data_IF_030486811636
#
_entry.id   IF_030486811636
#
_cell.length_a   1.000
_cell.length_b   1.000
_cell.length_c   1.000
_cell.angle_alpha   90.00
_cell.angle_beta   90.00
_cell.angle_gamma   90.00
#
_symmetry.space_group_name_H-M   'P 1'
#
loop_
_entity.id
_entity.type
_entity.pdbx_description
1 polymer ?
#
# COMPACT_ATOMS: atom_id res chain seq x y z
N UNK A 1 0.50 -17.01 15.66
CA UNK A 1 1.09 -16.37 14.26
C UNK A 1 1.73 -17.75 13.05
N UNK A 2 1.00 -18.89 13.16
CA UNK A 2 1.83 -20.10 12.65
C UNK A 2 2.17 -19.82 11.21
N UNK A 3 3.11 -19.85 10.47
CA UNK A 3 3.23 -20.42 9.18
C UNK A 3 3.64 -18.47 8.46
N UNK A 4 3.11 -17.34 9.06
CA UNK A 4 3.43 -16.27 8.44
C UNK A 4 4.39 -16.11 7.81
N UNK A 5 6.02 -16.02 8.47
CA UNK A 5 6.99 -16.01 7.73
C UNK A 5 7.70 -17.64 6.80
N UNK A 6 6.54 -18.49 6.92
CA UNK A 6 7.03 -19.66 6.17
C UNK A 6 5.84 -19.37 4.73
N UNK A 7 5.42 -18.18 4.50
CA UNK A 7 4.93 -18.15 2.84
C UNK A 7 3.35 -18.48 3.90
N UNK A 8 3.08 -18.58 4.52
CA UNK A 8 1.15 -18.76 4.67
C UNK A 8 0.26 -17.99 5.87
N UNK A 9 0.25 -17.11 5.01
CA UNK A 9 -0.70 -15.89 5.98
C UNK A 9 -2.32 -16.06 5.90
N UNK A 10 -2.55 -16.09 7.00
CA UNK A 10 -3.94 -16.11 7.21
C UNK A 10 -4.90 -15.24 6.22
N UNK A 11 -4.33 -14.11 6.26
CA UNK A 11 -4.81 -13.02 5.39
C UNK A 11 -3.57 -12.14 4.41
N UNK A 12 -3.50 -11.69 3.48
CA UNK A 12 -3.21 -10.65 2.81
C UNK A 12 -3.63 -9.22 2.32
N UNK A 13 -3.44 -8.43 2.91
CA UNK A 13 -4.23 -6.72 2.40
C UNK A 13 -3.51 -5.94 1.78
N UNK A 14 -4.49 -5.53 0.48
CA UNK A 14 -3.62 -4.56 -0.66
C UNK A 14 -3.27 -2.89 0.25
N UNK A 15 -2.48 -2.36 -0.14
CA UNK A 15 -3.38 -0.79 -0.17
C UNK A 15 -4.36 -0.41 -0.94
N UNK A 16 -4.86 0.71 -0.45
CA UNK A 16 -6.30 1.10 -0.51
C UNK A 16 -6.04 1.87 -1.62
N UNK A 17 -6.59 1.81 -3.17
CA UNK A 17 -6.52 2.12 -4.26
C UNK A 17 -8.20 2.83 -4.59
N UNK A 18 -8.13 3.76 -5.77
CA UNK A 18 -9.60 4.49 -5.91
C UNK A 18 -10.67 3.13 -6.60
N UNK A 19 -11.50 3.05 -6.13
CA UNK A 19 -12.65 2.47 -6.32
C UNK A 19 -12.63 2.02 -8.19
N UNK A 20 -12.40 0.57 -8.45
CA UNK A 20 -11.97 0.13 -10.52
C UNK A 20 -10.79 0.60 -10.71
N UNK A 21 -9.61 0.84 -9.87
CA UNK A 21 -8.64 0.81 -10.39
C UNK A 21 -7.22 0.08 -9.53
N UNK A 22 -6.16 -0.17 -10.13
CA UNK A 22 -5.50 -0.15 -9.83
C UNK A 22 -3.60 0.73 -9.41
N UNK A 23 -2.35 0.46 -9.10
CA UNK A 23 -1.44 1.62 -8.84
C UNK A 23 -1.08 0.95 -10.34
N UNK A 24 -0.67 2.04 -11.57
CA UNK A 24 -0.10 2.52 -12.60
C UNK A 24 1.72 1.46 -12.28
N UNK A 25 1.83 0.50 -13.44
CA UNK A 25 3.15 -0.37 -12.64
C UNK A 25 4.37 0.67 -12.82
N UNK A 26 5.34 0.39 -12.33
CA UNK A 26 6.73 1.07 -12.40
C UNK A 26 7.36 0.51 -13.29
N UNK A 27 7.05 0.70 -14.54
CA UNK A 27 7.88 0.56 -15.62
C UNK A 27 9.03 1.61 -16.10
N UNK A 28 9.75 1.14 -16.75
CA UNK A 28 10.79 2.32 -17.55
C UNK A 28 9.97 2.57 -18.52
N UNK A 29 10.46 4.34 -19.20
CA UNK A 29 9.66 4.68 -20.06
C UNK A 29 9.98 4.36 -21.43
N UNK A 30 10.64 3.21 -21.72
CA UNK A 30 11.19 2.42 -22.86
C UNK A 30 9.61 1.78 -23.17
N UNK A 31 9.29 1.32 -22.44
CA UNK A 31 8.02 0.19 -22.47
C UNK A 31 6.67 1.18 -22.40
N UNK A 32 6.59 2.39 -22.48
CA UNK A 32 5.40 3.34 -22.81
C UNK A 32 5.41 3.11 -24.14
N UNK A 33 4.23 3.73 -25.02
CA UNK A 33 3.90 4.31 -26.06
C UNK A 33 4.84 5.60 -26.04
N UNK A 34 5.49 6.04 -27.46
CA UNK A 34 5.89 7.18 -27.31
C UNK A 34 5.26 8.70 -27.29
N UNK A 35 5.39 9.59 -26.81
CA UNK A 35 4.62 11.10 -26.45
C UNK A 35 5.33 12.22 -26.66
N UNK A 36 5.25 13.04 -27.31
CA UNK A 36 5.95 14.18 -27.63
C UNK A 36 6.47 14.76 -26.00
N UNK A 37 7.26 15.55 -26.15
CA UNK A 37 7.79 15.80 -24.95
C UNK A 37 6.93 16.94 -24.27
N UNK A 38 5.76 17.46 -24.68
CA UNK A 38 4.89 18.62 -24.17
C UNK A 38 4.25 17.90 -23.49
N UNK A 39 3.83 16.43 -23.24
CA UNK A 39 2.76 15.73 -22.60
C UNK A 39 3.58 15.14 -20.79
N UNK A 40 4.62 15.23 -21.33
CA UNK A 40 5.92 14.66 -20.42
C UNK A 40 5.06 14.80 -19.08
N UNK A 41 5.00 15.93 -18.79
CA UNK A 41 4.71 16.50 -17.11
C UNK A 41 3.55 16.21 -16.63
N UNK A 42 2.79 15.74 -17.94
CA UNK A 42 1.07 15.47 -17.70
C UNK A 42 1.39 13.78 -17.03
N UNK A 43 1.95 13.05 -17.93
CA UNK A 43 1.69 11.82 -18.26
C UNK A 43 2.68 11.24 -16.81
N UNK A 44 3.60 11.95 -16.60
CA UNK A 44 4.24 11.74 -14.72
C UNK A 44 2.96 11.84 -13.38
N UNK A 45 1.77 12.35 -13.77
CA UNK A 45 0.87 12.56 -13.27
C UNK A 45 0.06 11.34 -13.14
N UNK A 46 -0.29 10.09 -14.10
CA UNK A 46 -0.49 9.26 -13.98
C UNK A 46 -0.51 8.19 -13.52
N UNK A 47 -1.24 7.32 -12.67
CA UNK A 47 -1.15 6.87 -11.19
C UNK A 47 -1.81 5.58 -11.19
N UNK A 48 -2.99 5.82 -11.78
CA UNK A 48 -4.15 4.68 -11.80
C UNK A 48 -4.84 4.10 -12.77
N UNK A 49 -4.32 2.87 -12.79
CA UNK A 49 -5.11 2.16 -14.15
C UNK A 49 -5.89 1.38 -13.51
N UNK A 50 -7.32 2.00 -14.62
CA UNK A 50 -8.78 1.39 -14.53
C UNK A 50 -8.65 -0.68 -14.81
N UNK A 51 -8.97 -1.19 -14.12
CA UNK A 51 -9.35 -2.44 -14.31
C UNK A 51 -10.01 -3.23 -15.18
N UNK A 52 -10.65 -2.03 -15.69
CA UNK A 52 -11.33 -2.67 -16.82
C UNK A 52 -10.96 -2.75 -18.57
N UNK A 53 -9.95 -1.90 -18.10
CA UNK A 53 -8.64 -2.06 -19.52
C UNK A 53 -7.59 -3.01 -19.18
N UNK A 54 -7.19 -3.88 -18.31
CA UNK A 54 -6.39 -4.63 -18.16
C UNK A 54 -5.90 -5.31 -19.42
N UNK A 55 -6.78 -5.53 -19.91
CA UNK A 55 -6.39 -6.47 -21.41
C UNK A 55 -5.83 -5.67 -22.56
N UNK A 56 -5.88 -4.14 -22.44
CA UNK A 56 -5.03 -3.71 -23.28
C UNK A 56 -3.52 -3.89 -22.81
N UNK A 57 -2.93 -3.55 -24.45
CA UNK A 57 -1.50 -4.13 -24.36
C UNK A 57 -1.06 -2.86 -22.97
N UNK A 58 0.10 -3.77 -21.92
CA UNK A 58 0.66 -2.74 -20.94
C UNK A 58 1.63 -1.85 -21.38
N UNK A 59 2.20 -1.27 -22.90
CA UNK A 59 2.68 -0.54 -23.42
C UNK A 59 1.55 1.23 -23.58
N UNK A 60 0.35 0.60 -23.44
CA UNK A 60 -1.01 1.57 -23.90
C UNK A 60 -1.21 1.75 -22.17
N UNK A 61 -0.98 1.50 -21.11
CA UNK A 61 -1.66 1.30 -20.49
C UNK A 61 -1.46 2.50 -19.55
N UNK A 62 -0.32 3.27 -19.77
CA UNK A 62 0.32 5.04 -18.76
C UNK A 62 -1.11 6.00 -19.65
N UNK A 63 -1.08 5.64 -20.94
CA UNK A 63 -2.13 6.45 -21.85
C UNK A 63 -3.45 6.63 -21.13
N UNK A 64 -4.09 4.90 -20.74
CA UNK A 64 -5.26 4.99 -20.13
C UNK A 64 -5.69 4.81 -19.05
N UNK A 65 -4.54 5.11 -17.67
CA UNK A 65 -4.31 5.23 -16.71
C UNK A 65 -4.91 6.79 -16.56
N UNK A 66 -5.17 7.12 -14.96
CA UNK A 66 -5.74 8.26 -14.54
C UNK A 66 -4.83 8.85 -13.88
N UNK A 67 -4.91 10.66 -13.64
CA UNK A 67 -4.09 11.26 -12.55
C UNK A 67 -5.25 11.14 -11.04
N UNK A 68 -4.74 11.41 -9.93
CA UNK A 68 -5.14 11.80 -8.63
C UNK A 68 -6.59 12.79 -8.97
N UNK A 69 -6.68 13.73 -10.12
CA UNK A 69 -7.77 14.68 -10.76
C UNK A 69 -8.35 13.61 -10.97
N UNK A 70 -8.21 13.33 -12.32
CA UNK A 70 -9.22 12.41 -13.20
C UNK A 70 -9.90 11.14 -12.07
N UNK A 71 -9.05 10.43 -11.34
CA UNK A 71 -9.79 9.30 -11.03
C UNK A 71 -10.73 9.76 -9.53
N UNK A 72 -10.62 11.23 -9.04
CA UNK A 72 -11.38 11.82 -8.22
C UNK A 72 -12.61 12.17 -9.22
N UNK A 73 -12.86 12.46 -10.29
CA UNK A 73 -14.09 13.50 -11.10
C UNK A 73 -14.27 12.36 -11.63
N UNK A 74 -14.19 10.93 -11.57
CA UNK A 74 -15.24 9.22 -11.71
C UNK A 74 -16.25 9.38 -10.32
N UNK A 75 -16.00 10.06 -9.65
CA UNK A 75 -17.05 10.04 -8.51
C UNK A 75 -17.69 11.13 -8.24
N UNK A 76 -16.92 12.33 -8.53
CA UNK A 76 -17.73 13.31 -8.07
C UNK A 76 -17.35 14.83 -9.27
N UNK A 77 -18.17 15.60 -9.99
CA UNK A 77 -17.37 16.02 -10.88
C UNK A 77 -17.09 17.60 -10.29
N UNK A 78 -17.11 17.62 -9.19
CA UNK A 78 -16.92 19.10 -8.34
C UNK A 78 -15.54 18.33 -7.75
N UNK A 79 -15.09 17.26 -7.70
CA UNK A 79 -13.51 16.90 -7.14
C UNK A 79 -12.22 17.24 -8.05
N UNK A 80 -11.26 17.98 -7.55
CA UNK A 80 -10.50 18.69 -8.43
C UNK A 80 -9.35 17.68 -7.42
N UNK A 81 -9.26 16.68 -7.06
CA UNK A 81 -8.42 15.98 -6.12
C UNK A 81 -8.65 14.48 -5.57
N UNK A 82 -7.67 13.32 -5.73
CA UNK A 82 -7.66 12.51 -4.95
C UNK A 82 -7.57 12.26 -3.34
N UNK A 83 -6.68 13.16 -3.38
CA UNK A 83 -6.20 13.35 -2.04
C UNK A 83 -4.91 14.64 -1.86
N UNK A 84 -5.34 15.63 -0.54
CA UNK A 84 -4.48 16.87 -0.34
C UNK A 84 -3.62 16.21 1.05
N UNK A 85 -2.19 16.66 0.62
CA UNK A 85 -1.13 16.53 1.51
C UNK A 85 -0.60 18.09 1.67
N UNK A 86 -0.26 18.28 2.82
CA UNK A 86 0.15 19.47 3.93
C UNK A 86 0.55 19.23 4.97
N UNK A 87 1.62 20.64 5.14
CA UNK A 87 2.19 20.50 6.65
C UNK A 87 1.38 20.81 7.63
N UNK A 88 1.46 19.99 9.04
CA UNK A 88 0.51 20.26 9.99
C UNK A 88 1.66 20.69 11.28
N UNK A 89 1.33 22.00 12.14
CA UNK A 89 2.18 22.38 12.89
C UNK A 89 1.76 21.30 14.15
N UNK A 90 2.55 21.15 14.97
CA UNK A 90 2.21 20.28 16.37
C UNK A 90 3.56 21.13 17.57
N UNK A 91 2.59 21.51 18.60
CA UNK A 91 3.71 21.48 19.89
C UNK A 91 4.02 20.81 21.01
N UNK A 92 4.99 20.53 21.40
CA UNK A 92 4.76 19.75 22.60
C UNK A 92 5.15 20.87 23.92
N UNK A 93 4.32 21.01 24.75
CA UNK A 93 4.26 21.69 25.75
C UNK A 93 5.10 21.21 26.51
N UNK A 94 6.19 21.68 27.76
CA UNK A 94 6.62 21.51 28.60
C UNK A 94 5.80 22.05 30.03
N UNK A 95 5.06 20.80 30.89
CA UNK A 95 3.99 20.73 31.70
C UNK A 95 4.81 21.21 33.09
N UNK A 96 5.83 21.69 33.48
CA UNK A 96 6.56 22.29 33.96
C UNK A 96 6.75 24.33 33.87
N UNK A 97 7.06 24.23 32.90
CA UNK A 97 6.79 25.83 32.43
C UNK A 97 5.57 26.34 31.54
N UNK A 98 4.79 25.33 31.16
CA UNK A 98 3.35 25.93 30.77
C UNK A 98 4.10 26.32 29.15
N UNK A 99 5.15 26.11 28.74
CA UNK A 99 5.74 26.95 27.36
C UNK A 99 6.30 25.32 26.66
N UNK A 100 5.86 26.01 25.23
CA UNK A 100 7.12 25.33 24.03
C UNK A 100 8.12 26.18 24.59
N UNK A 101 9.34 25.58 23.78
CA UNK A 101 10.74 25.64 24.01
C UNK A 101 11.82 25.15 23.18
N UNK A 102 12.80 24.83 23.44
CA UNK A 102 13.61 23.76 22.14
C UNK A 102 13.69 22.80 22.65
N UNK A 103 14.51 22.66 21.97
CA UNK A 103 15.06 20.76 21.89
C UNK A 103 13.39 20.06 21.51
N UNK A 104 13.15 18.61 22.62
CA UNK A 104 12.01 18.14 22.60
C UNK A 104 10.64 19.11 22.63
N UNK A 105 10.94 20.08 23.11
CA UNK A 105 9.58 21.04 23.36
C UNK A 105 9.37 22.00 21.78
N UNK A 106 10.68 21.73 21.34
CA UNK A 106 10.21 23.19 20.03
C UNK A 106 9.10 22.31 19.21
N UNK A 107 8.39 23.46 18.47
CA UNK A 107 7.29 22.93 17.31
C UNK A 107 8.16 22.63 16.09
N UNK A 108 7.62 21.31 15.79
CA UNK A 108 7.91 20.80 14.87
C UNK A 108 6.39 20.52 13.10
N UNK A 109 6.87 20.29 12.47
CA UNK A 109 5.87 19.88 11.27
C UNK A 109 5.41 18.71 10.97
N UNK A 110 4.73 17.89 10.75
CA UNK A 110 4.30 16.80 10.27
C UNK A 110 3.49 17.07 8.69
N UNK A 111 3.81 16.26 7.66
CA UNK A 111 3.09 16.02 6.67
C UNK A 111 1.78 15.21 6.70
N UNK A 112 0.61 15.65 6.44
CA UNK A 112 -0.84 14.72 6.85
C UNK A 112 -1.11 14.91 5.17
N UNK A 113 -1.94 13.43 5.04
CA UNK A 113 -2.46 13.78 3.23
C UNK A 113 -4.09 13.23 4.11
N UNK A 114 -4.90 14.15 3.85
CA UNK A 114 -6.50 13.92 4.04
C UNK A 114 -7.32 13.49 2.28
N UNK A 115 -7.87 12.28 2.65
CA UNK A 115 -8.61 11.64 1.10
C UNK A 115 -9.74 12.19 0.65
N UNK A 116 -10.12 12.29 -0.07
CA UNK A 116 -11.59 13.05 -0.67
C UNK A 116 -12.52 12.21 -0.22
N UNK A 117 -13.68 12.22 0.56
CA UNK A 117 -14.72 11.53 1.36
C UNK A 117 -15.22 11.21 0.26
N UNK A 118 -15.79 11.87 -0.81
CA UNK A 118 -16.78 11.62 -1.78
C UNK A 118 -16.24 10.53 -2.90
N UNK A 119 -14.59 9.62 -2.81
CA UNK A 119 -14.10 8.90 -3.74
C UNK A 119 -14.24 8.02 -3.05
N UNK A 120 -14.64 6.95 -3.04
CA UNK A 120 -14.67 5.49 -2.56
C UNK A 120 -13.41 4.95 -2.95
N UNK A 121 -12.26 4.36 -1.96
CA UNK A 121 -11.08 3.25 -1.93
C UNK A 121 -11.37 2.20 -2.09
N UNK A 122 -11.04 0.86 -2.91
CA UNK A 122 -11.13 -0.40 -2.50
C UNK A 122 -10.06 -0.86 -2.23
N UNK A 123 -10.15 -2.13 -1.31
CA UNK A 123 -8.86 -2.90 -0.75
C UNK A 123 -9.27 -4.45 -1.00
N UNK A 124 -8.14 -4.87 -1.98
CA UNK A 124 -7.97 -6.24 -2.43
C UNK A 124 -7.55 -7.40 -0.99
N UNK A 125 -7.98 -8.35 -0.93
CA UNK A 125 -7.70 -8.87 0.40
C UNK A 125 -7.80 -10.60 0.27
N UNK A 126 -7.29 -11.23 0.10
CA UNK A 126 -6.63 -12.36 -0.22
C UNK A 126 -6.71 -13.13 1.48
N UNK A 127 -7.68 -14.01 1.56
CA UNK A 127 -7.91 -14.55 2.94
C UNK A 127 -8.00 -16.23 2.98
N UNK A 128 -7.29 -16.32 3.78
CA UNK A 128 -7.74 -17.94 4.06
C UNK A 128 -8.89 -18.42 4.93
N UNK A 129 -9.63 -18.82 4.09
CA UNK A 129 -10.85 -18.93 5.20
C UNK A 129 -10.81 -20.30 5.42
N UNK A 130 -9.99 -21.21 5.76
CA UNK A 130 -9.62 -22.17 6.49
C UNK A 130 -9.33 -21.90 7.86
N UNK A 131 -8.77 -20.60 8.21
CA UNK A 131 -8.39 -20.02 9.18
C UNK A 131 -8.77 -19.07 9.78
N UNK A 132 -9.87 -18.38 9.07
CA UNK A 132 -10.25 -16.90 9.79
C UNK A 132 -11.70 -17.14 8.97
N UNK A 133 -12.79 -16.76 9.77
CA UNK A 133 -13.71 -16.32 9.01
C UNK A 133 -14.35 -15.36 8.21
N UNK A 134 -14.58 -15.21 7.32
CA UNK A 134 -14.90 -14.12 6.48
C UNK A 134 -15.69 -12.40 7.10
N UNK A 135 -16.68 -12.97 7.74
CA UNK A 135 -17.61 -12.27 8.37
C UNK A 135 -16.69 -11.60 9.71
N UNK A 136 -15.82 -12.21 10.68
CA UNK A 136 -14.86 -12.67 11.60
C UNK A 136 -13.96 -11.37 11.18
N UNK A 137 -13.01 -11.78 9.88
CA UNK A 137 -12.28 -10.58 9.64
C UNK A 137 -12.62 -9.76 8.83
N UNK A 138 -14.39 -9.21 8.13
CA UNK A 138 -14.60 -8.12 8.20
C UNK A 138 -14.78 -7.03 9.36
N UNK A 139 -15.41 -7.73 10.50
CA UNK A 139 -15.86 -7.37 12.30
C UNK A 139 -14.10 -6.54 12.58
N UNK A 140 -13.39 -7.41 12.25
CA UNK A 140 -12.02 -6.84 12.69
C UNK A 140 -11.32 -5.62 12.08
N UNK A 141 -11.54 -5.43 10.77
CA UNK A 141 -11.16 -3.99 9.46
C UNK A 141 -12.03 -2.96 10.66
N UNK A 142 -13.14 -3.59 10.36
CA UNK A 142 -14.33 -2.09 10.90
C UNK A 142 -13.53 -1.50 12.40
N UNK A 143 -13.02 -2.57 13.06
CA UNK A 143 -12.81 -2.11 14.62
C UNK A 143 -11.25 -1.53 14.07
N UNK A 144 -10.20 -1.70 13.38
CA UNK A 144 -9.24 -1.30 12.63
C UNK A 144 -9.77 0.07 12.40
N UNK A 145 -10.97 0.07 11.57
CA UNK A 145 -11.00 1.94 10.95
C UNK A 145 -11.70 2.65 11.83
N UNK A 146 -12.23 2.10 12.91
CA UNK A 146 -12.96 3.04 14.11
C UNK A 146 -11.29 3.74 15.01
N UNK A 147 -10.57 2.98 15.30
CA UNK A 147 -9.21 3.00 15.91
C UNK A 147 -7.93 3.75 15.25
N UNK A 148 -8.15 3.28 13.61
CA UNK A 148 -7.41 4.14 13.03
C UNK A 148 -6.51 2.97 12.84
N UNK A 149 -5.69 3.18 11.32
CA UNK A 149 -4.81 2.62 10.75
C UNK A 149 -3.50 3.41 10.82
N UNK A 150 -2.12 2.83 10.73
CA UNK A 150 -1.09 3.42 9.94
C UNK A 150 -0.19 4.21 11.68
N UNK A 151 0.55 4.97 11.01
CA UNK A 151 1.92 5.61 12.12
C UNK A 151 1.12 6.58 13.35
N UNK A 152 0.19 7.90 12.89
CA UNK A 152 -0.43 8.09 13.73
C UNK A 152 -1.90 7.87 14.30
N UNK A 153 -2.19 6.29 14.32
CA UNK A 153 -3.60 6.17 14.66
C UNK A 153 -3.76 6.45 16.02
N UNK A 154 -3.05 6.68 16.67
CA UNK A 154 -2.78 7.02 18.49
C UNK A 154 -3.30 8.42 18.50
N UNK A 155 -3.20 9.20 17.70
CA UNK A 155 -3.55 10.83 17.32
C UNK A 155 -4.59 10.90 16.39
N UNK A 156 -5.76 9.85 16.45
CA UNK A 156 -7.01 9.99 16.15
C UNK A 156 -6.97 10.16 13.91
N UNK A 157 -5.62 9.27 13.27
CA UNK A 157 -5.33 9.49 12.47
C UNK A 157 -5.64 8.16 11.45
N UNK A 158 -6.26 8.22 10.21
CA UNK A 158 -5.75 6.39 9.33
C UNK A 158 -7.68 5.76 9.91
N UNK A 159 -8.48 6.58 10.29
CA UNK A 159 -10.05 6.46 10.57
C UNK A 159 -10.61 5.99 8.99
N UNK A 160 -11.48 5.37 8.69
CA UNK A 160 -12.05 4.73 7.56
C UNK A 160 -13.35 3.85 7.68
N UNK A 161 -14.29 3.89 7.08
CA UNK A 161 -15.77 3.06 7.63
C UNK A 161 -15.66 2.41 6.00
N UNK A 162 -16.08 1.24 6.41
CA UNK A 162 -16.66 -0.18 5.43
C UNK A 162 -17.66 0.21 4.51
N UNK A 163 -17.54 0.37 3.70
CA UNK A 163 -19.21 0.96 2.73
C UNK A 163 -19.68 -0.43 1.65
N UNK A 164 -20.68 -1.27 1.74
CA UNK A 164 -21.08 -2.07 0.91
C UNK A 164 -20.28 -3.48 1.64
N UNK A 165 -20.92 -4.61 0.86
CA UNK A 165 -20.47 -5.92 1.17
C UNK A 165 -19.25 -6.44 0.22
N UNK A 166 -18.49 -7.13 0.48
CA UNK A 166 -17.56 -7.65 0.06
C UNK A 166 -17.97 -8.51 -1.25
N UNK A 167 -17.24 -8.01 -2.55
CA UNK A 167 -17.26 -8.77 -4.02
C UNK A 167 -16.08 -9.65 -3.64
N UNK A 168 -16.50 -11.28 -4.05
CA UNK A 168 -15.83 -12.09 -4.52
C UNK A 168 -15.42 -11.84 -5.78
N UNK A 169 -13.81 -11.68 -6.18
CA UNK A 169 -13.14 -11.71 -7.22
C UNK A 169 -12.84 -13.02 -8.06
N UNK A 170 -13.44 -13.31 -9.04
CA UNK A 170 -12.28 -14.79 -9.91
C UNK A 170 -11.22 -15.12 -9.65
N UNK A 171 -11.20 -16.00 -9.07
CA UNK A 171 -9.86 -16.81 -9.12
C UNK A 171 -8.63 -16.25 -10.42
N UNK A 172 -7.28 -16.08 -9.91
CA UNK A 172 -6.95 -15.76 -10.81
C UNK A 172 -5.96 -16.53 -11.92
N UNK A 173 -6.03 -15.99 -13.05
CA UNK A 173 -5.54 -16.79 -14.28
C UNK A 173 -4.01 -16.93 -13.95
N UNK A 174 -3.26 -17.92 -14.93
CA UNK A 174 -1.68 -18.35 -14.79
C UNK A 174 -1.41 -17.18 -15.39
N UNK A 175 -0.39 -16.33 -15.56
CA UNK A 175 0.31 -15.71 -16.05
C UNK A 175 1.85 -15.44 -15.75
N UNK A 176 2.70 -14.89 -16.58
CA UNK A 176 3.99 -14.76 -16.12
C UNK A 176 4.28 -13.08 -15.33
N UNK A 177 3.27 -12.55 -15.70
CA UNK A 177 3.30 -11.08 -15.26
C UNK A 177 2.46 -10.80 -14.16
N UNK A 178 2.91 -10.45 -12.79
CA UNK A 178 2.00 -9.90 -12.00
C UNK A 178 2.34 -8.66 -11.34
N UNK A 179 1.04 -7.69 -10.90
CA UNK A 179 1.71 -6.38 -10.49
C UNK A 179 1.17 -6.42 -8.90
N UNK A 180 2.10 -6.27 -8.27
CA UNK A 180 2.13 -6.36 -6.59
C UNK A 180 0.87 -4.67 -6.45
N UNK A 181 -0.05 -5.17 -5.54
CA UNK A 181 -1.21 -3.95 -4.88
C UNK A 181 -0.53 -3.50 -3.59
N UNK A 182 0.78 -4.07 -2.77
CA UNK A 182 0.52 -3.84 -1.46
C UNK A 182 2.33 -3.46 -1.86
N UNK A 183 3.27 -2.70 -0.56
CA UNK A 183 4.49 -2.89 -0.79
C UNK A 183 5.03 -4.32 0.08
N UNK A 184 5.89 -5.02 -0.54
CA UNK A 184 6.02 -6.53 -0.74
C UNK A 184 8.08 -6.41 -0.48
N UNK A 185 7.81 -8.08 0.13
CA UNK A 185 9.52 -8.73 -0.30
C UNK A 185 9.49 -9.44 -1.54
N UNK A 186 10.17 -9.11 -2.31
CA UNK A 186 10.27 -9.78 -3.81
C UNK A 186 11.69 -11.03 -3.41
N UNK A 187 12.17 -11.00 -2.36
CA UNK A 187 13.22 -11.92 -2.88
C UNK A 187 13.45 -13.44 -2.36
N UNK A 188 11.13 -13.63 -1.84
CA UNK A 188 10.75 -14.76 -1.64
C UNK A 188 9.92 -15.37 -3.06
N UNK A 189 9.74 -14.63 -3.71
CA UNK A 189 8.93 -15.39 -5.31
C UNK A 189 9.58 -16.13 -5.86
N UNK A 190 9.19 -17.16 -5.79
CA UNK A 190 9.51 -18.35 -6.71
C UNK A 190 9.52 -18.05 -8.24
N UNK A 191 10.82 -18.40 -8.51
CA UNK A 191 11.04 -18.26 -10.17
C UNK A 191 10.82 -16.69 -10.45
N UNK A 192 11.19 -16.12 -10.25
CA UNK A 192 11.18 -14.55 -10.32
C UNK A 192 12.35 -14.38 -11.36
N UNK A 193 11.98 -13.50 -12.15
CA UNK A 193 13.32 -13.21 -13.36
C UNK A 193 13.44 -11.63 -12.74
N UNK A 194 14.53 -11.15 -12.39
CA UNK A 194 15.33 -10.01 -11.67
C UNK A 194 15.29 -9.12 -12.94
N UNK A 195 15.79 -9.52 -14.05
CA UNK A 195 16.03 -8.52 -15.22
C UNK A 195 15.04 -7.89 -15.46
N UNK A 196 13.88 -8.31 -15.38
CA UNK A 196 12.40 -8.23 -16.23
C UNK A 196 11.46 -7.87 -14.65
N UNK A 197 11.84 -7.15 -13.94
CA UNK A 197 11.16 -7.38 -12.68
C UNK A 197 11.09 -5.77 -11.84
N UNK A 198 10.46 -4.54 -12.42
CA UNK A 198 10.70 -3.36 -12.21
C UNK A 198 9.74 -2.65 -10.91
N UNK A 199 10.02 -2.41 -10.16
CA UNK A 199 9.55 -1.68 -9.26
C UNK A 199 10.42 -0.32 -8.41
N UNK A 200 9.67 0.34 -7.88
CA UNK A 200 10.00 1.67 -7.12
C UNK A 200 10.64 0.96 -5.44
N UNK A 201 11.68 1.12 -5.32
CA UNK A 201 12.11 0.91 -3.73
C UNK A 201 11.95 1.96 -2.79
N UNK A 202 11.07 0.88 -1.62
CA UNK A 202 10.75 2.03 -0.16
C UNK A 202 11.22 1.24 1.07
N UNK A 203 11.64 2.51 1.90
CA UNK A 203 12.22 1.94 2.84
C UNK A 203 11.56 2.33 3.70
N UNK A 204 10.95 1.26 5.20
CA UNK A 204 10.17 1.33 5.86
C UNK A 204 10.73 1.52 7.05
N UNK A 205 10.80 2.29 8.10
CA UNK A 205 11.08 2.71 9.47
C UNK A 205 10.16 2.27 10.49
N UNK A 206 10.19 0.81 10.75
CA UNK A 206 9.12 0.58 11.57
C UNK A 206 9.60 1.19 13.13
N UNK A 207 8.22 1.41 13.88
CA UNK A 207 8.49 1.58 15.27
C UNK A 207 7.37 0.81 16.15
N UNK A 208 7.75 0.53 17.28
CA UNK A 208 6.74 -0.13 18.55
C UNK A 208 5.38 0.84 18.76
N UNK A 209 4.63 0.28 18.73
CA UNK A 209 3.48 1.27 19.59
C UNK A 209 3.57 0.70 20.86
N UNK A 210 2.46 1.37 21.78
CA UNK A 210 2.05 1.07 23.18
C UNK A 210 3.50 1.25 24.14
N UNK A 211 3.23 0.10 24.86
CA UNK A 211 4.38 0.42 25.89
C UNK A 211 5.67 0.54 24.90
N UNK A 212 5.33 -0.15 24.35
CA UNK A 212 7.24 -0.32 23.60
C UNK A 212 7.68 0.58 22.76
N UNK A 213 6.27 1.61 22.75
CA UNK A 213 6.73 2.87 21.91
C UNK A 213 7.75 3.75 22.89
N UNK A 214 7.74 3.47 24.66
CA UNK A 214 8.70 4.50 25.41
C UNK A 214 9.73 3.52 25.88
N UNK A 215 9.68 2.21 25.49
CA UNK A 215 11.13 1.45 25.66
C UNK A 215 12.52 1.82 24.91
N UNK A 216 13.43 1.73 25.59
CA UNK A 216 14.98 2.00 25.13
C UNK A 216 15.19 1.95 23.98
N UNK A 217 14.84 1.08 22.94
CA UNK A 217 14.86 0.52 21.76
C UNK A 217 13.59 0.39 20.68
N UNK A 218 12.95 1.53 20.99
CA UNK A 218 11.41 1.75 19.89
C UNK A 218 11.64 1.20 18.78
N UNK A 219 12.75 1.61 18.11
CA UNK A 219 12.54 1.39 16.47
C UNK A 219 13.01 -0.22 15.77
N UNK A 220 12.17 -0.26 14.91
CA UNK A 220 12.43 -1.37 14.46
C UNK A 220 13.91 -1.38 13.22
N UNK A 221 14.14 -2.39 12.63
CA UNK A 221 15.41 -2.35 11.72
C UNK A 221 14.48 -1.77 10.68
N UNK A 222 15.37 -0.82 9.68
CA UNK A 222 15.19 -0.77 8.26
C UNK A 222 15.05 -1.44 7.11
N UNK A 223 14.07 -1.92 6.54
CA UNK A 223 13.55 -2.65 5.49
C UNK A 223 13.47 -1.80 4.23
N UNK A 224 13.99 -2.81 3.39
CA UNK A 224 13.52 -2.43 1.80
C UNK A 224 12.40 -3.22 1.01
N UNK A 225 11.60 -2.64 0.59
CA UNK A 225 10.69 -3.50 0.08
C UNK A 225 10.36 -2.57 -1.37
N UNK A 226 9.84 -3.55 -2.48
CA UNK A 226 8.62 -2.95 -3.10
C UNK A 226 7.94 -2.32 -2.70
N UNK A 227 7.43 -1.31 -3.52
CA UNK A 227 6.21 -0.60 -2.92
C UNK A 227 5.49 -1.19 -4.21
N UNK A 228 4.09 -0.73 -3.54
CA UNK A 228 2.94 -1.17 -4.88
C UNK A 228 2.97 -0.96 -6.04
N UNK A 229 2.47 -1.57 -7.12
CA UNK A 229 2.94 -1.33 -8.44
C UNK A 229 4.35 -1.87 -8.95
N UNK A 230 4.43 -2.70 -8.36
CA UNK A 230 5.39 -3.73 -8.84
C UNK A 230 5.44 -4.46 -9.89
N UNK A 231 6.21 -4.32 -10.66
CA UNK A 231 5.71 -5.29 -12.40
C UNK A 231 6.74 -6.62 -11.98
N UNK A 232 6.04 -7.85 -11.65
CA UNK A 232 7.32 -8.81 -11.66
C UNK A 232 6.61 -9.54 -12.52
N UNK A 233 7.72 -10.57 -12.88
CA UNK A 233 7.95 -11.91 -14.08
C UNK A 233 8.19 -12.28 -13.22
N UNK A 234 7.97 -14.00 -13.99
CA UNK A 234 8.29 -15.09 -13.31
C UNK A 234 8.55 -16.42 -14.84
N UNK A 235 9.00 -17.09 -14.16
CA UNK A 235 9.97 -17.71 -16.06
C UNK A 235 8.78 -18.96 -16.10
N UNK A 236 7.69 -19.08 -15.01
CA UNK A 236 6.87 -20.02 -15.44
C UNK A 236 5.29 -19.21 -15.01
N UNK A 237 4.52 -19.27 -16.18
CA UNK A 237 3.31 -18.75 -15.53
C UNK A 237 2.35 -19.41 -14.05
N UNK A 238 2.16 -18.53 -13.43
CA UNK A 238 1.73 -18.99 -11.91
C UNK A 238 0.34 -17.83 -11.93
N UNK A 239 -0.70 -18.94 -11.16
CA UNK A 239 -2.09 -18.19 -10.39
C UNK A 239 -1.96 -17.75 -9.20
N UNK A 240 -0.90 -17.21 -8.82
CA UNK A 240 -0.35 -16.89 -7.35
C UNK A 240 -1.15 -15.92 -7.28
N UNK A 241 -1.83 -15.67 -5.95
CA UNK A 241 -2.92 -14.33 -5.53
C UNK A 241 -1.80 -13.57 -4.71
N UNK A 242 -0.69 -13.66 -4.05
CA UNK A 242 0.00 -13.04 -3.48
C UNK A 242 0.75 -13.28 -3.82
N UNK A 243 2.56 -12.49 -3.61
CA UNK A 243 4.04 -12.56 -3.27
C UNK A 243 4.15 -12.51 -2.28
N UNK A 244 5.77 -12.39 -1.85
CA UNK A 244 6.39 -11.70 -0.53
C UNK A 244 6.38 -12.89 0.32
N UNK A 245 6.67 -12.57 1.43
CA UNK A 245 6.90 -13.21 3.04
C UNK A 245 6.98 -12.00 4.08
N UNK A 246 6.52 -12.62 5.13
CA UNK A 246 6.82 -12.69 6.72
C UNK A 246 8.19 -12.35 7.35
N UNK A 247 8.51 -11.27 7.83
CA UNK A 247 10.08 -10.70 8.15
C UNK A 247 10.14 -11.01 9.71
N UNK A 248 10.70 -11.97 9.90
CA UNK A 248 11.37 -12.17 11.29
C UNK A 248 12.64 -11.51 11.65
N UNK A 249 13.25 -10.94 12.87
CA UNK A 249 14.09 -10.75 13.23
C UNK A 249 14.30 -9.10 13.18
N UNK A 250 13.09 -8.00 12.61
CA UNK A 250 13.03 -6.70 12.70
C UNK A 250 13.22 -5.71 13.52
N UNK A 251 13.30 -6.52 14.99
CA UNK A 251 12.92 -5.71 16.53
C UNK A 251 14.21 -6.61 17.33
N UNK A 252 14.81 -5.20 17.43
CA UNK A 252 15.97 -5.86 18.86
C UNK A 252 15.28 -6.03 20.18
N UNK A 253 14.01 -5.20 20.25
CA UNK A 253 13.37 -5.25 21.46
C UNK A 253 12.75 -6.21 21.72
N UNK A 254 11.83 -6.80 20.97
CA UNK A 254 10.69 -7.72 20.98
C UNK A 254 11.19 -8.99 19.62
N UNK A 255 12.40 -10.10 19.70
CA UNK A 255 12.44 -10.55 18.93
C UNK A 255 11.36 -11.46 18.09
N UNK A 256 10.59 -11.68 18.58
CA UNK A 256 9.10 -12.25 17.63
C UNK A 256 8.48 -11.39 17.55
N UNK A 257 8.33 -10.00 16.84
CA UNK A 257 7.88 -9.63 16.13
C UNK A 257 8.32 -9.52 14.57
N UNK A 258 7.31 -9.46 13.95
CA UNK A 258 7.13 -9.87 12.22
C UNK A 258 6.86 -8.35 11.77
N UNK A 259 7.75 -7.96 10.72
CA UNK A 259 6.88 -7.30 9.07
C UNK A 259 5.63 -8.03 8.07
N UNK A 260 5.17 -7.45 8.21
CA UNK A 260 4.29 -7.63 6.65
C UNK A 260 5.07 -7.76 5.42
N UNK A 261 5.23 -8.43 4.65
CA UNK A 261 5.74 -8.26 3.59
C UNK A 261 5.38 -9.03 2.43
N UNK A 262 4.03 -9.21 2.44
CA UNK A 262 3.04 -9.73 1.64
C UNK A 262 2.16 -8.96 0.62
N UNK A 263 2.04 -9.16 -0.73
CA UNK A 263 1.24 -8.14 -1.50
C UNK A 263 0.37 -9.09 -1.97
N UNK A 264 -1.21 -9.06 -2.40
CA UNK A 264 -2.08 -9.38 -3.03
C UNK A 264 -1.08 -9.13 -4.75
N UNK A 265 -1.85 -9.73 -6.07
CA UNK A 265 -1.33 -9.46 -7.23
C UNK A 265 -2.02 -9.62 -8.08
N UNK A 266 -2.48 -9.06 -9.12
CA UNK A 266 -2.71 -9.25 -10.52
C UNK A 266 -2.71 -9.74 -11.32
N UNK A 267 -2.66 -10.34 -12.23
CA UNK A 267 -2.30 -11.22 -13.56
C UNK A 267 -2.57 -9.92 -14.52
N UNK A 268 -1.24 -9.94 -15.14
CA UNK A 268 -1.17 -9.49 -16.69
C UNK A 268 -1.24 -10.39 -17.84
N UNK A 269 -2.10 -10.61 -18.77
CA UNK A 269 -2.42 -11.26 -19.64
C UNK A 269 -1.66 -10.90 -21.23
#
# INVERSE_FOLDING_TARGET
MDGYCEGRPFAVVADAFPKGCIPLPALPAQFWAQHDDSDRKYLKKKAWMPLAELSEPLSRWRDLSYTDAEAAQRFSSDSSSLRITGPRVHNTINRRTLTTGTGVFAPYMKSDTWFNQNVPLCVQIVLDETRIDRAEFAQALEYVGLSGSGRDASVGLGKYEIEGEPEVLPAPRAAKVHITLASCVLSSVPDILPAKTYYKARTHFGRHGDVLAVAGAPFKRPLLLAAAGACVETKLPTSAEFFGCGIGGVSPSQPQAVHQGYAPVIAVL
#
